data_IF_413902208664
#
_entry.id   IF_413902208664
#
_cell.length_a   1.000
_cell.length_b   1.000
_cell.length_c   1.000
_cell.angle_alpha   90.00
_cell.angle_beta   90.00
_cell.angle_gamma   90.00
#
_symmetry.space_group_name_H-M   'P 1'
#
loop_
_entity.id
_entity.type
_entity.pdbx_description
1 polymer ?
#
# COMPACT_ATOMS: atom_id res chain seq x y z
N UNK A 1 -8.66 11.55 3.72
CA UNK A 1 -7.37 12.18 3.81
C UNK A 1 -6.25 11.96 4.43
N UNK A 2 -5.17 12.01 3.46
CA UNK A 2 -3.52 11.38 3.74
C UNK A 2 -2.95 12.80 4.37
N UNK A 3 -2.14 11.88 5.50
CA UNK A 3 -0.88 12.84 5.87
C UNK A 3 0.41 12.06 6.53
N UNK A 4 1.62 12.57 6.63
CA UNK A 4 2.49 11.64 6.95
C UNK A 4 2.71 11.08 8.28
N UNK A 5 3.10 9.42 8.08
CA UNK A 5 2.89 8.44 9.65
C UNK A 5 4.32 9.26 10.33
N UNK A 6 3.92 9.55 11.54
CA UNK A 6 4.65 9.58 12.78
C UNK A 6 4.63 8.55 13.80
N UNK A 7 5.80 9.05 14.44
CA UNK A 7 6.02 7.99 15.89
C UNK A 7 4.40 8.10 16.98
N UNK A 8 3.56 9.01 16.45
CA UNK A 8 2.26 9.16 17.45
C UNK A 8 1.09 8.28 16.96
N UNK A 9 1.23 7.66 16.10
CA UNK A 9 0.49 6.59 15.30
C UNK A 9 1.19 5.18 15.45
N UNK A 10 1.92 4.89 16.15
CA UNK A 10 1.82 3.43 16.77
C UNK A 10 1.00 2.81 17.07
N UNK A 11 0.14 3.17 18.17
CA UNK A 11 -0.86 2.38 18.58
C UNK A 11 -2.00 2.00 17.46
N UNK A 12 -2.62 2.60 16.21
CA UNK A 12 -3.49 2.93 15.77
C UNK A 12 -3.04 1.42 14.52
N UNK A 13 -1.34 1.74 14.13
CA UNK A 13 -0.56 0.80 13.43
C UNK A 13 -0.57 -0.62 13.59
N UNK A 14 -0.41 -0.16 14.77
CA UNK A 14 -0.65 -1.84 15.75
C UNK A 14 -2.01 -2.33 15.51
N UNK A 15 -2.90 -1.13 15.63
CA UNK A 15 -4.16 -1.84 15.57
C UNK A 15 -4.36 -2.45 14.30
N UNK A 16 -4.06 -2.06 13.06
CA UNK A 16 -3.73 -2.70 11.66
C UNK A 16 -3.09 -3.15 11.04
N UNK A 17 -1.44 -3.14 11.70
CA UNK A 17 -0.82 -4.36 11.11
C UNK A 17 -0.88 -5.81 12.16
N UNK A 18 -1.00 -5.16 13.37
CA UNK A 18 -1.35 -6.49 14.25
C UNK A 18 -2.17 -7.29 14.23
N UNK A 19 -3.23 -6.23 13.47
CA UNK A 19 -4.36 -7.56 13.41
C UNK A 19 -4.14 -8.57 12.36
N UNK A 20 -4.82 -10.05 12.77
CA UNK A 20 -4.80 -11.26 12.42
C UNK A 20 -5.78 -10.97 10.91
N UNK A 21 -6.39 -10.70 10.63
CA UNK A 21 -7.67 -10.45 9.35
C UNK A 21 -6.97 -9.75 8.52
N UNK A 22 -6.87 -8.32 8.67
CA UNK A 22 -5.87 -7.51 7.92
C UNK A 22 -4.82 -8.05 7.12
N UNK A 23 -3.70 -9.04 8.21
CA UNK A 23 -2.49 -9.68 7.54
C UNK A 23 -2.64 -10.87 7.10
N UNK A 24 -3.74 -11.23 7.34
CA UNK A 24 -3.96 -12.92 6.73
C UNK A 24 -3.39 -13.53 5.63
N UNK A 25 -2.84 -12.40 4.54
CA UNK A 25 -2.32 -12.75 3.58
C UNK A 25 -0.36 -12.50 3.55
N UNK A 26 -0.14 -12.40 4.40
CA UNK A 26 1.69 -12.27 5.21
C UNK A 26 1.59 -13.39 5.72
N UNK A 27 2.71 -13.60 5.75
CA UNK A 27 3.73 -14.38 6.60
C UNK A 27 2.64 -14.74 8.42
N UNK A 28 2.84 -13.37 8.95
CA UNK A 28 2.05 -13.14 10.35
C UNK A 28 1.62 -12.12 10.70
N UNK A 29 1.43 -11.49 11.19
CA UNK A 29 0.41 -9.85 12.10
C UNK A 29 2.38 -9.79 12.70
N UNK A 30 2.15 -8.64 12.38
CA UNK A 30 3.43 -7.35 13.01
C UNK A 30 3.47 -7.76 14.38
N UNK A 31 4.45 -7.50 15.14
CA UNK A 31 4.67 -7.03 16.59
C UNK A 31 4.92 -6.00 16.74
N UNK A 32 4.79 -4.93 17.73
CA UNK A 32 4.79 -3.77 18.14
C UNK A 32 6.07 -3.33 17.98
N UNK A 33 7.32 -3.80 17.81
CA UNK A 33 8.36 -3.66 17.42
C UNK A 33 8.47 -3.26 15.59
N UNK A 34 8.36 -4.72 14.96
CA UNK A 34 7.98 -4.60 13.37
C UNK A 34 7.25 -3.34 13.08
N UNK A 35 6.36 -2.76 13.76
CA UNK A 35 5.23 -1.78 13.74
C UNK A 35 6.37 -0.33 13.41
N UNK A 36 6.47 -0.40 14.74
CA UNK A 36 7.84 0.65 14.76
C UNK A 36 8.59 1.10 13.36
N UNK A 37 9.58 0.04 13.55
CA UNK A 37 10.30 0.07 12.12
C UNK A 37 9.55 0.23 10.64
N UNK A 38 8.21 -0.28 10.97
CA UNK A 38 7.37 0.15 9.52
C UNK A 38 7.29 1.50 9.31
N UNK A 39 6.85 2.12 11.04
CA UNK A 39 6.86 3.48 10.90
C UNK A 39 8.23 4.38 10.49
N UNK A 40 9.31 3.78 11.01
CA UNK A 40 10.50 4.34 10.74
C UNK A 40 10.96 4.47 9.10
N UNK A 41 10.27 3.20 7.99
CA UNK A 41 10.64 3.21 7.01
C UNK A 41 10.26 4.21 6.29
N UNK A 42 8.58 4.30 6.52
CA UNK A 42 8.05 5.11 5.87
C UNK A 42 8.26 6.83 6.28
N UNK A 43 8.30 6.92 7.36
CA UNK A 43 9.48 8.16 7.53
C UNK A 43 10.98 8.63 6.88
N UNK A 44 11.85 7.60 6.67
CA UNK A 44 12.57 7.71 5.92
C UNK A 44 12.22 7.82 4.46
N UNK A 45 11.32 6.59 3.89
CA UNK A 45 10.80 6.94 2.48
C UNK A 45 10.77 8.47 2.24
N UNK A 46 9.76 9.16 3.37
CA UNK A 46 9.62 10.51 3.05
C UNK A 46 10.80 11.61 2.66
N UNK A 47 11.82 11.09 3.99
CA UNK A 47 13.26 12.02 4.03
C UNK A 47 13.30 12.10 2.40
N UNK A 48 13.77 10.69 2.13
CA UNK A 48 14.55 10.21 0.70
C UNK A 48 13.81 10.62 -0.21
N UNK A 49 12.71 10.32 -0.60
CA UNK A 49 11.79 10.08 -1.91
C UNK A 49 10.73 11.64 -1.71
N UNK A 50 10.50 11.94 -0.39
CA UNK A 50 9.21 12.46 -0.85
C UNK A 50 8.10 11.98 -0.54
N UNK A 51 7.77 10.68 -0.63
CA UNK A 51 7.28 10.29 -0.45
C UNK A 51 7.17 8.76 0.14
N UNK A 52 6.00 8.16 0.56
CA UNK A 52 5.79 6.69 1.10
C UNK A 52 4.44 6.52 1.25
N UNK A 53 4.18 5.11 2.48
CA UNK A 53 3.18 5.26 2.86
C UNK A 53 2.54 6.33 3.92
N UNK A 54 1.31 6.74 3.56
CA UNK A 54 0.74 7.82 4.55
C UNK A 54 -0.45 7.22 5.23
N UNK A 55 -0.35 7.84 6.39
CA UNK A 55 -1.74 7.43 6.98
C UNK A 55 -3.56 7.81 6.80
N UNK A 56 -4.28 7.46 6.12
CA UNK A 56 -5.55 7.78 6.13
C UNK A 56 -5.97 7.84 7.60
N UNK A 57 -6.69 8.97 6.97
CA UNK A 57 -7.93 9.55 8.32
C UNK A 57 -9.47 9.93 7.23
N UNK A 58 -10.42 9.85 8.35
CA UNK A 58 -11.71 10.20 7.82
C UNK A 58 -11.57 11.98 7.73
N UNK A 59 -11.78 12.26 6.76
CA UNK A 59 -12.35 13.83 6.71
C UNK A 59 -12.70 14.61 7.56
N UNK A 60 -13.71 14.25 7.52
CA UNK A 60 -14.70 14.90 8.74
C UNK A 60 -14.44 14.76 10.35
N UNK A 61 -13.87 13.04 10.97
CA UNK A 61 -13.80 13.02 12.14
C UNK A 61 -12.61 13.11 12.86
N UNK A 62 -11.33 13.19 11.68
CA UNK A 62 -10.13 12.49 11.73
C UNK A 62 -9.82 10.95 12.51
N UNK A 63 -10.78 10.60 12.37
CA UNK A 63 -10.74 8.93 12.86
C UNK A 63 -9.66 8.15 11.51
N UNK A 64 -8.41 7.74 12.14
CA UNK A 64 -7.65 6.57 11.83
C UNK A 64 -8.65 5.45 10.93
N UNK A 65 -8.17 4.88 9.62
CA UNK A 65 -8.86 4.18 8.78
C UNK A 65 -7.82 3.39 8.25
N UNK A 66 -6.42 3.53 7.78
CA UNK A 66 -5.64 2.62 7.65
C UNK A 66 -4.45 3.43 7.25
N UNK A 67 -3.28 2.36 6.08
CA UNK A 67 -2.29 3.23 5.25
C UNK A 67 -2.03 2.72 3.93
N UNK A 68 -1.60 3.70 2.73
CA UNK A 68 -1.94 3.77 1.92
C UNK A 68 -0.60 4.57 1.10
N UNK A 69 0.10 4.41 0.44
CA UNK A 69 0.90 5.29 -0.18
C UNK A 69 1.56 4.45 -1.66
N UNK A 70 2.79 5.16 -2.53
CA UNK A 70 3.95 4.55 -3.23
C UNK A 70 5.17 4.57 -2.26
N UNK A 71 5.85 2.74 -2.78
CA UNK A 71 6.92 2.55 -2.01
C UNK A 71 8.01 2.16 -3.46
N UNK A 72 8.85 2.23 -3.18
CA UNK A 72 9.94 1.53 -4.02
C UNK A 72 10.05 0.26 -3.54
N UNK A 73 9.68 -0.44 -4.82
CA UNK A 73 9.73 -2.75 -4.79
C UNK A 73 10.80 -3.31 -5.73
N UNK A 74 11.38 -4.16 -5.45
CA UNK A 74 11.95 -4.82 -6.20
C UNK A 74 11.32 -6.35 -6.63
N UNK A 75 10.53 -6.32 -8.00
CA UNK A 75 10.12 -7.11 -8.58
C UNK A 75 11.14 -8.12 -9.68
N UNK A 76 11.80 -9.22 -9.53
CA UNK A 76 12.36 -10.27 -10.66
C UNK A 76 13.85 -9.26 -11.02
N UNK A 77 14.42 -8.77 -10.13
CA UNK A 77 15.46 -8.14 -9.92
C UNK A 77 14.96 -6.32 -10.80
N UNK A 78 14.04 -6.11 -11.13
CA UNK A 78 13.31 -4.60 -11.60
C UNK A 78 13.14 -3.86 -10.56
N UNK A 79 13.69 -2.89 -9.89
CA UNK A 79 13.16 -1.38 -9.44
C UNK A 79 11.61 -1.26 -9.62
N UNK A 80 10.64 -1.17 -9.11
CA UNK A 80 9.37 -0.71 -9.99
C UNK A 80 9.17 0.05 -8.33
N UNK A 81 7.90 1.07 -8.78
CA UNK A 81 6.86 1.99 -8.08
C UNK A 81 5.65 0.88 -7.31
N UNK A 82 5.44 0.54 -6.19
CA UNK A 82 3.93 0.10 -6.10
C UNK A 82 3.23 0.99 -5.45
N UNK A 83 1.73 0.76 -5.64
CA UNK A 83 1.07 1.17 -4.71
C UNK A 83 0.45 0.18 -3.62
N UNK A 84 0.68 0.61 -2.39
CA UNK A 84 0.75 -0.35 -0.99
C UNK A 84 -1.20 -0.29 -0.38
N UNK A 85 -1.55 -0.57 0.20
CA UNK A 85 -2.78 -0.24 1.23
C UNK A 85 -3.20 -1.19 1.73
N UNK A 86 -3.65 -0.48 3.21
CA UNK A 86 -4.57 -1.92 4.00
C UNK A 86 -5.39 -0.46 5.14
N UNK A 87 -6.59 -1.81 5.71
CA UNK A 87 -7.49 -0.48 6.03
C UNK A 87 -8.36 -1.41 7.46
N UNK A 88 -8.47 -0.49 7.65
CA UNK A 88 -8.83 -1.41 9.67
C UNK A 88 -10.27 -2.51 8.92
N UNK A 89 -10.31 -3.93 9.68
CA UNK A 89 -11.71 -4.62 9.65
C UNK A 89 -12.94 -4.10 9.47
N UNK A 90 -13.12 -3.12 10.58
CA UNK A 90 -14.42 -2.47 10.63
C UNK A 90 -14.65 -1.15 9.79
N UNK A 91 -13.37 -0.66 8.66
CA UNK A 91 -13.76 0.10 7.55
C UNK A 91 -13.92 -0.66 5.71
N UNK A 92 -13.49 -1.56 6.24
CA UNK A 92 -13.27 -2.23 4.69
C UNK A 92 -15.26 -2.55 4.25
N UNK A 93 -14.97 -2.52 2.62
CA UNK A 93 -16.69 -2.48 2.36
C UNK A 93 -16.49 -1.90 2.27
N UNK A 94 -16.39 -0.25 1.95
CA UNK A 94 -16.86 1.08 2.00
C UNK A 94 -15.80 1.72 0.51
N UNK A 95 -15.47 1.16 -0.24
CA UNK A 95 -14.81 1.05 -1.21
C UNK A 95 -13.50 2.97 -0.64
N UNK A 96 -13.11 2.54 0.20
CA UNK A 96 -11.97 3.40 1.06
C UNK A 96 -10.88 3.45 0.88
N UNK A 97 -10.20 1.78 0.29
CA UNK A 97 -9.32 1.41 -0.24
C UNK A 97 -9.19 1.83 -1.59
N UNK A 98 -10.24 1.55 -1.99
CA UNK A 98 -10.73 1.78 -3.76
C UNK A 98 -10.05 3.47 -3.88
N UNK A 99 -10.84 4.24 -3.50
CA UNK A 99 -10.75 5.53 -3.14
C UNK A 99 -8.82 5.85 -2.97
N UNK A 100 -8.00 5.80 -1.83
CA UNK A 100 -7.05 5.85 -1.70
C UNK A 100 -5.96 5.29 -2.43
N UNK A 101 -6.08 4.32 -3.00
CA UNK A 101 -4.86 3.94 -4.12
C UNK A 101 -5.69 4.46 -5.65
N UNK A 102 -6.78 4.57 -5.65
CA UNK A 102 -6.55 5.97 -7.07
C UNK A 102 -6.02 6.99 -6.89
N UNK A 103 -6.24 7.84 -5.56
CA UNK A 103 -5.61 9.24 -5.48
C UNK A 103 -3.97 8.63 -5.41
N UNK A 104 -3.73 7.84 -4.70
CA UNK A 104 -2.12 7.38 -5.32
C UNK A 104 -1.72 7.17 -6.26
N UNK A 105 -2.31 6.01 -7.32
CA UNK A 105 -2.09 6.04 -8.62
C UNK A 105 -2.07 7.41 -9.48
N UNK A 106 -2.69 8.34 -9.46
CA UNK A 106 -2.72 9.72 -9.84
C UNK A 106 -1.83 10.61 -9.24
N UNK A 107 -1.11 10.35 -8.13
CA UNK A 107 0.13 11.03 -7.19
C UNK A 107 1.39 10.84 -8.58
N UNK A 108 1.42 9.32 -8.12
CA UNK A 108 2.54 8.22 -8.99
C UNK A 108 2.44 9.14 -10.40
N UNK A 109 1.40 9.18 -11.13
CA UNK A 109 1.32 9.40 -12.54
C UNK A 109 1.52 11.37 -12.76
N UNK A 110 0.81 11.81 -12.00
CA UNK A 110 0.94 13.43 -12.25
C UNK A 110 1.89 14.26 -11.92
N UNK A 111 2.11 13.71 -10.39
CA UNK A 111 3.64 14.08 -9.18
C UNK A 111 4.71 13.64 -9.90
N UNK A 112 5.03 12.43 -9.81
CA UNK A 112 6.14 11.74 -9.71
C UNK A 112 6.90 11.14 -11.35
N UNK A 113 5.66 11.45 -12.07
CA UNK A 113 5.93 11.34 -13.32
C UNK A 113 6.38 9.69 -13.59
N UNK A 114 5.68 8.72 -12.88
CA UNK A 114 6.11 7.39 -13.07
C UNK A 114 5.49 6.83 -14.35
N UNK A 115 6.07 6.29 -15.22
CA UNK A 115 5.74 5.24 -16.22
C UNK A 115 5.32 4.22 -16.09
N UNK A 116 5.29 3.78 -14.97
CA UNK A 116 4.30 2.36 -14.52
C UNK A 116 4.35 2.34 -12.85
N UNK A 117 3.06 1.84 -12.25
CA UNK A 117 2.44 1.71 -10.74
C UNK A 117 2.79 0.75 -10.98
N UNK A 118 2.79 -0.18 -9.84
CA UNK A 118 2.62 -1.75 -9.59
C UNK A 118 1.77 -2.11 -8.47
N UNK A 119 1.13 -2.88 -7.84
CA UNK A 119 0.73 -3.79 -7.02
C UNK A 119 0.87 -5.32 -6.88
N UNK A 120 1.42 -5.07 -5.75
CA UNK A 120 2.38 -6.91 -5.45
C UNK A 120 1.59 -7.44 -4.41
N UNK A 121 0.26 -8.23 -5.07
CA UNK A 121 -0.35 -8.86 -4.43
C UNK A 121 -0.17 -10.81 -4.21
N UNK A 122 -1.00 -11.18 -3.07
CA UNK A 122 -0.88 -12.26 -2.84
C UNK A 122 -2.09 -12.98 -3.46
N UNK A 123 -1.57 -13.99 -4.83
CA UNK A 123 -2.99 -14.35 -5.63
C UNK A 123 -4.13 -14.71 -4.86
N UNK A 124 -4.15 -15.36 -3.49
CA UNK A 124 -5.58 -15.50 -2.99
C UNK A 124 -6.30 -14.57 -2.24
N UNK A 125 -5.66 -13.36 -2.47
CA UNK A 125 -6.01 -12.01 -1.89
C UNK A 125 -7.18 -11.17 -2.76
N UNK A 126 -8.32 -12.07 -3.17
CA UNK A 126 -9.27 -11.18 -3.68
C UNK A 126 -9.88 -10.00 -3.88
N UNK A 127 -9.99 -9.42 -2.41
CA UNK A 127 -10.24 -8.31 -2.28
C UNK A 127 -9.09 -7.23 -2.92
N UNK A 128 -7.96 -7.01 -2.19
CA UNK A 128 -6.72 -6.44 -2.78
C UNK A 128 -6.99 -6.63 -4.24
N UNK A 129 -6.70 -7.75 -5.03
CA UNK A 129 -7.24 -7.79 -6.26
C UNK A 129 -8.34 -7.02 -7.21
N UNK A 130 -9.63 -7.24 -6.47
CA UNK A 130 -10.11 -6.16 -6.72
C UNK A 130 -10.34 -4.90 -6.94
N UNK A 131 -9.66 -3.86 -5.87
CA UNK A 131 -9.02 -2.98 -5.67
C UNK A 131 -7.88 -2.38 -6.97
N UNK A 132 -6.98 -3.37 -7.38
CA UNK A 132 -6.57 -2.94 -8.64
C UNK A 132 -7.32 -2.91 -9.65
N UNK A 133 -8.15 -4.10 -9.88
CA UNK A 133 -8.87 -3.80 -11.08
C UNK A 133 -9.98 -3.04 -11.24
N UNK A 134 -10.14 -2.47 -10.41
CA UNK A 134 -11.31 -1.05 -10.30
C UNK A 134 -10.74 0.23 -10.57
N UNK A 135 -9.46 0.57 -10.07
CA UNK A 135 -8.49 1.40 -10.38
C UNK A 135 -7.93 1.54 -11.35
N UNK A 136 -8.03 0.39 -12.68
CA UNK A 136 -7.93 -0.11 -13.70
C UNK A 136 -6.67 -0.57 -14.14
N UNK A 137 -6.28 -1.11 -13.12
CA UNK A 137 -4.76 -1.74 -13.28
C UNK A 137 -5.19 -3.17 -13.93
N UNK A 138 -4.12 -3.65 -14.79
CA UNK A 138 -4.03 -5.12 -14.82
C UNK A 138 -3.29 -5.70 -15.16
N UNK A 139 -3.05 -7.50 -14.85
CA UNK A 139 -2.08 -8.24 -14.60
C UNK A 139 -0.89 -8.26 -15.34
N UNK A 140 0.40 -7.87 -15.03
CA UNK A 140 1.21 -7.54 -15.70
C UNK A 140 2.86 -9.38 -15.70
N UNK A 141 2.80 -9.94 -14.39
CA UNK A 141 3.29 -11.21 -14.30
C UNK A 141 2.80 -12.00 -13.35
N UNK A 142 2.66 -12.96 -13.30
CA UNK A 142 3.25 -14.01 -11.90
C UNK A 142 3.79 -14.31 -11.65
N UNK A 143 4.95 -14.12 -10.33
CA UNK A 143 6.11 -14.58 -10.29
C UNK A 143 6.24 -14.72 -8.47
N UNK A 144 7.58 -14.84 -8.20
CA UNK A 144 7.46 -15.08 -6.51
C UNK A 144 8.46 -14.15 -6.03
N UNK A 145 8.00 -13.77 -4.66
CA UNK A 145 8.48 -12.44 -3.66
C UNK A 145 10.27 -13.39 -3.39
N UNK A 146 11.31 -12.41 -2.53
CA UNK A 146 12.11 -13.10 -2.12
C UNK A 146 12.29 -13.96 -0.98
N UNK A 147 11.46 -14.20 -0.70
CA UNK A 147 11.27 -15.70 0.32
C UNK A 147 10.48 -16.81 -0.50
N UNK A 148 10.27 -16.60 -1.77
CA UNK A 148 9.61 -17.78 -2.52
C UNK A 148 8.20 -17.77 -2.77
N UNK A 149 7.56 -16.99 -1.75
CA UNK A 149 6.31 -17.10 -1.90
C UNK A 149 5.68 -16.80 -3.02
N UNK A 150 4.39 -17.38 -3.76
CA UNK A 150 3.93 -16.76 -5.10
C UNK A 150 3.51 -15.07 -5.24
N UNK A 151 3.02 -14.67 -5.76
CA UNK A 151 2.91 -12.97 -6.26
C UNK A 151 1.74 -12.75 -7.64
N UNK A 152 1.11 -12.11 -7.30
CA UNK A 152 0.72 -11.43 -8.84
C UNK A 152 0.85 -10.21 -8.70
N UNK A 153 1.46 -9.83 -9.81
CA UNK A 153 1.67 -8.56 -9.63
C UNK A 153 1.27 -7.40 -11.16
N UNK A 154 0.40 -7.03 -10.62
CA UNK A 154 -0.47 -5.55 -11.38
C UNK A 154 0.16 -4.28 -12.12
N UNK A 155 0.07 -4.19 -12.75
CA UNK A 155 0.38 -2.36 -13.33
C UNK A 155 -0.68 -1.47 -13.99
N UNK A 156 -0.71 -0.54 -14.17
CA UNK A 156 -1.03 0.63 -14.84
C UNK A 156 0.40 1.73 -15.34
N UNK A 157 -0.01 1.97 -16.67
CA UNK A 157 1.19 3.00 -17.21
C UNK A 157 0.14 4.12 -17.53
N UNK A 158 1.43 5.03 -16.83
CA UNK A 158 1.47 5.97 -17.28
C UNK A 158 1.04 6.81 -18.72
N UNK A 159 0.11 7.67 -19.20
CA UNK A 159 -0.11 8.23 -20.78
C UNK A 159 1.54 8.83 -21.41
N UNK A 160 1.86 8.11 -22.09
CA UNK A 160 3.27 8.59 -23.12
C UNK A 160 2.48 10.02 -23.66
N UNK A 161 3.04 11.05 -23.55
CA UNK A 161 2.97 12.32 -23.93
C UNK A 161 3.41 12.20 -25.39
#
# INVERSE_FOLDING_TARGET
MFRCMTDADLDDMCRLLGDAEVMRYYPRAKSRNEVQRWINWSKDNYAKHGFGLWVIEHRTTGDFIGDCGLTWQNVDGQEVLEVGYHVLPERQGQGLATEAASACLRYGFETLDATMVTAIINPDNMASRRVAERIGMTVWKSTRDPSGAPIVVYSSHGHEA
#
